data_IF_641637836811
#
_entry.id   IF_641637836811
#
_cell.length_a   1.000
_cell.length_b   1.000
_cell.length_c   1.000
_cell.angle_alpha   90.00
_cell.angle_beta   90.00
_cell.angle_gamma   90.00
#
_symmetry.space_group_name_H-M   'P 1'
#
loop_
_entity.id
_entity.type
_entity.pdbx_description
1 polymer ?
#
# COMPACT_ATOMS: atom_id res chain seq x y z
N UNK A 1 21.55 8.65 -7.73
CA UNK A 1 20.48 8.13 -6.45
C UNK A 1 19.15 9.11 -7.59
N UNK A 2 18.05 7.82 -8.67
CA UNK A 2 16.96 8.17 -9.29
C UNK A 2 16.39 9.51 -8.40
N UNK A 3 15.42 10.08 -8.52
CA UNK A 3 14.29 10.42 -7.60
C UNK A 3 13.71 9.92 -6.37
N UNK A 4 12.86 8.93 -7.65
CA UNK A 4 12.29 7.87 -7.15
C UNK A 4 12.76 7.18 -5.68
N UNK A 5 14.12 6.50 -5.87
CA UNK A 5 14.88 5.40 -4.96
C UNK A 5 14.99 6.12 -3.68
N UNK A 6 15.54 7.65 -3.87
CA UNK A 6 15.16 8.46 -2.68
C UNK A 6 14.13 8.73 -1.89
N UNK A 7 13.16 8.89 -2.52
CA UNK A 7 11.75 9.20 -1.80
C UNK A 7 11.12 7.55 -1.14
N UNK A 8 11.79 6.43 -2.01
CA UNK A 8 11.61 5.11 -0.99
C UNK A 8 12.56 4.94 -0.13
N UNK A 9 13.40 5.45 -0.07
CA UNK A 9 14.72 5.14 1.06
C UNK A 9 13.83 6.03 2.23
N UNK A 10 13.43 6.97 2.03
CA UNK A 10 12.52 7.62 3.01
C UNK A 10 11.16 6.96 3.61
N UNK A 11 10.06 6.66 3.09
CA UNK A 11 9.33 5.54 3.12
C UNK A 11 9.83 4.40 4.67
N UNK A 12 10.79 3.89 3.91
CA UNK A 12 11.38 3.04 4.57
C UNK A 12 11.90 3.51 5.56
N UNK A 13 12.69 4.40 6.03
CA UNK A 13 13.35 4.83 7.01
C UNK A 13 11.81 5.55 8.01
N UNK A 14 10.79 6.04 7.78
CA UNK A 14 9.53 6.44 8.81
C UNK A 14 8.92 5.05 8.61
N UNK A 15 8.94 4.08 7.92
CA UNK A 15 8.18 2.56 8.50
C UNK A 15 9.52 2.11 9.03
N UNK A 16 10.09 2.21 9.08
CA UNK A 16 10.99 1.68 10.51
C UNK A 16 11.27 1.83 11.59
N UNK A 17 10.88 3.56 11.67
CA UNK A 17 11.03 4.63 12.89
C UNK A 17 9.65 4.21 13.54
N UNK A 18 8.59 3.65 12.83
CA UNK A 18 7.15 3.46 13.46
C UNK A 18 7.35 1.75 14.12
N UNK A 19 8.24 0.99 13.58
CA UNK A 19 8.23 -0.60 13.93
C UNK A 19 9.30 -0.32 15.22
N UNK A 20 10.38 0.12 15.18
CA UNK A 20 11.49 0.61 16.07
C UNK A 20 10.81 1.04 17.40
N UNK A 21 9.86 2.10 17.35
CA UNK A 21 9.31 2.66 18.17
C UNK A 21 8.04 1.89 19.18
N UNK A 22 7.68 1.24 18.53
CA UNK A 22 6.12 0.21 18.78
C UNK A 22 5.03 1.00 18.36
N UNK A 23 5.24 2.08 17.72
CA UNK A 23 3.59 3.13 17.44
C UNK A 23 2.64 2.30 16.85
N UNK A 24 1.32 1.90 17.14
CA UNK A 24 0.25 1.94 16.69
C UNK A 24 -0.03 2.75 15.43
N UNK A 25 0.33 2.24 14.57
CA UNK A 25 -0.63 3.12 12.90
C UNK A 25 -1.94 2.65 13.07
N UNK A 26 -2.94 4.20 13.07
CA UNK A 26 -4.04 3.71 12.72
C UNK A 26 -4.36 3.51 11.54
N UNK A 27 -5.74 3.12 10.89
CA UNK A 27 -6.32 3.17 9.36
C UNK A 27 -5.73 3.98 8.43
N UNK A 28 -6.11 5.40 8.58
CA UNK A 28 -5.31 6.34 7.89
C UNK A 28 -4.06 6.04 7.55
N UNK A 29 -3.06 5.87 8.58
CA UNK A 29 -1.44 5.85 8.69
C UNK A 29 -1.28 4.87 7.89
N UNK A 30 -2.20 3.41 7.99
CA UNK A 30 -1.37 2.31 7.30
C UNK A 30 -1.60 2.64 5.39
N UNK A 31 -3.25 3.23 5.37
CA UNK A 31 -3.68 3.33 3.91
C UNK A 31 -2.50 4.60 3.55
N UNK A 32 -2.22 5.49 3.79
CA UNK A 32 -0.76 6.40 3.88
C UNK A 32 0.18 5.57 2.90
N UNK A 33 0.62 4.71 3.91
CA UNK A 33 1.92 3.71 3.89
C UNK A 33 1.73 3.14 2.37
N UNK A 34 0.58 2.18 2.30
CA UNK A 34 0.21 1.39 1.03
C UNK A 34 0.40 2.36 0.31
N UNK A 35 -0.11 3.77 -0.21
CA UNK A 35 0.08 4.68 -0.97
C UNK A 35 1.67 5.50 -1.06
N UNK A 36 2.52 5.24 -0.56
CA UNK A 36 3.31 5.57 -0.30
C UNK A 36 4.28 4.73 -0.99
N UNK A 37 4.71 2.78 -0.79
CA UNK A 37 5.19 2.03 -0.97
C UNK A 37 4.79 1.97 -2.36
N UNK A 38 3.38 1.90 -2.85
CA UNK A 38 2.86 2.10 -4.39
C UNK A 38 3.39 3.17 -4.95
N UNK A 39 3.28 4.02 -4.57
CA UNK A 39 4.38 5.05 -5.64
C UNK A 39 5.44 5.49 -6.05
N UNK A 40 6.20 4.55 -5.00
CA UNK A 40 7.79 4.48 -5.29
C UNK A 40 7.88 3.22 -5.80
N UNK A 41 7.38 2.21 -6.28
CA UNK A 41 7.68 1.65 -7.12
C UNK A 41 7.60 -0.27 -6.02
N UNK A 42 7.47 -0.41 -4.61
CA UNK A 42 7.53 -1.17 -3.92
C UNK A 42 6.42 -1.54 -3.51
N UNK A 43 5.60 -2.13 -4.19
CA UNK A 43 4.18 -2.68 -4.70
C UNK A 43 3.83 -3.77 -3.51
N UNK A 44 5.08 -4.69 -3.57
CA UNK A 44 5.66 -6.00 -2.63
C UNK A 44 4.86 -5.09 -0.93
N UNK A 45 5.92 -4.34 -0.67
CA UNK A 45 5.77 -3.81 0.37
C UNK A 45 4.36 -3.29 0.87
N UNK A 46 3.58 -2.30 -0.12
CA UNK A 46 2.50 -2.07 -0.11
C UNK A 46 1.25 -3.21 0.31
N UNK A 47 1.49 -4.18 -0.37
CA UNK A 47 0.66 -5.23 -0.16
C UNK A 47 1.03 -6.24 1.46
N UNK A 48 1.60 -6.33 1.94
CA UNK A 48 2.07 -6.65 3.14
C UNK A 48 1.07 -5.52 4.40
N UNK A 49 1.09 -4.28 4.21
CA UNK A 49 0.76 -3.12 5.15
C UNK A 49 -1.30 -3.13 4.52
N UNK A 50 -1.15 -3.37 2.95
CA UNK A 50 -2.92 -3.47 3.04
C UNK A 50 -3.13 -4.91 3.70
N UNK A 51 -2.45 -5.77 3.48
CA UNK A 51 -3.02 -7.16 4.13
C UNK A 51 -2.90 -6.75 5.47
N UNK A 52 -2.05 -6.14 6.14
CA UNK A 52 -2.30 -5.70 7.55
C UNK A 52 -3.58 -5.09 8.25
N UNK A 53 -4.47 -4.57 7.40
CA UNK A 53 -5.52 -3.82 7.67
C UNK A 53 -6.36 -3.86 7.82
N UNK A 54 -7.17 -4.03 9.13
CA UNK A 54 -8.23 -5.34 9.39
C UNK A 54 -9.68 -5.26 8.86
N UNK A 55 -10.13 -3.64 8.52
CA UNK A 55 -11.33 -3.48 8.47
C UNK A 55 -10.94 -2.42 6.83
N UNK A 56 -11.54 -2.99 5.72
CA UNK A 56 -10.96 -2.01 4.48
C UNK A 56 -12.23 -2.15 3.74
N UNK A 57 -11.99 -0.75 3.88
CA UNK A 57 -13.43 0.04 3.33
C UNK A 57 -12.87 0.35 1.90
N UNK A 58 -13.73 0.96 0.86
CA UNK A 58 -13.20 1.26 -0.48
C UNK A 58 -11.51 1.63 -0.73
N UNK A 59 -11.16 3.10 0.14
CA UNK A 59 -9.77 3.44 0.18
C UNK A 59 -8.66 2.82 0.10
N UNK A 60 -8.65 1.83 1.15
CA UNK A 60 -7.40 0.83 0.65
C UNK A 60 -7.44 -0.34 -0.59
N UNK A 61 -8.55 -0.29 -0.55
CA UNK A 61 -8.68 -1.24 -2.07
C UNK A 61 -8.18 -0.65 -2.88
N UNK A 62 -8.95 0.76 -3.08
CA UNK A 62 -8.54 2.13 -4.40
C UNK A 62 -6.75 2.15 -4.18
N UNK A 63 -6.21 2.36 -3.17
CA UNK A 63 -4.85 2.46 -3.22
C UNK A 63 -4.16 1.32 -3.51
N UNK A 64 -4.47 -0.16 -2.84
CA UNK A 64 -3.48 -1.02 -3.70
C UNK A 64 -3.84 -1.00 -4.81
N UNK A 65 -5.09 -1.36 -5.94
CA UNK A 65 -5.22 -1.29 -7.40
C UNK A 65 -4.82 -0.66 -7.87
N UNK A 66 -4.79 0.92 -7.79
CA UNK A 66 -4.01 2.08 -8.48
C UNK A 66 -2.48 1.64 -8.19
N UNK A 67 -1.96 1.30 -7.02
CA UNK A 67 -0.79 1.07 -6.87
C UNK A 67 -0.65 0.18 -8.13
N UNK A 68 -0.88 -0.88 -7.97
CA UNK A 68 -0.29 -2.28 -8.97
C UNK A 68 -0.49 -1.92 -10.70
N UNK A 69 -1.46 -0.81 -10.60
CA UNK A 69 -1.75 -1.18 -12.74
C UNK A 69 -0.43 0.06 -12.62
N UNK A 70 -0.41 1.31 -11.56
CA UNK A 70 1.06 2.41 -12.14
C UNK A 70 2.12 1.94 -12.35
N UNK A 71 2.10 0.35 -11.37
CA UNK A 71 3.40 -0.14 -11.80
C UNK A 71 3.78 -1.32 -12.78
N UNK A 72 2.23 -1.43 -13.81
CA UNK A 72 2.60 -2.26 -14.72
C UNK A 72 2.33 -3.83 -14.40
N UNK A 73 1.25 -3.94 -13.27
CA UNK A 73 1.18 -5.22 -12.92
C UNK A 73 -0.45 -5.23 -12.89
N UNK A 74 -1.00 -4.86 -14.08
CA UNK A 74 -1.95 -5.05 -14.14
C UNK A 74 -3.17 -6.24 -14.08
N UNK A 75 -2.18 -7.61 -14.06
CA UNK A 75 -3.15 -8.56 -13.80
C UNK A 75 -3.24 -8.98 -12.28
N UNK A 76 -2.74 -8.50 -11.52
CA UNK A 76 -2.44 -8.22 -10.18
C UNK A 76 -3.78 -7.01 -9.69
N UNK A 77 -3.58 -5.89 -10.37
CA UNK A 77 -4.60 -4.80 -9.88
C UNK A 77 -5.86 -5.49 -10.32
N UNK A 78 -6.05 -6.40 -11.42
CA UNK A 78 -7.60 -6.70 -12.20
C UNK A 78 -8.00 -7.80 -10.88
N UNK A 79 -7.50 -8.88 -10.29
CA UNK A 79 -7.54 -9.59 -9.48
C UNK A 79 -7.91 -9.08 -7.99
N UNK A 80 -7.56 -8.24 -7.60
CA UNK A 80 -7.61 -7.05 -6.19
C UNK A 80 -8.66 -6.36 -6.62
N UNK A 81 -9.48 -6.37 -7.97
CA UNK A 81 -10.64 -5.16 -8.08
C UNK A 81 -11.78 -6.56 -8.10
N UNK A 82 -11.55 -7.58 -9.01
CA UNK A 82 -12.33 -8.99 -8.47
C UNK A 82 -12.15 -9.71 -7.17
N UNK A 83 -11.36 -9.29 -5.90
CA UNK A 83 -11.46 -9.70 -4.83
C UNK A 83 -12.55 -8.60 -3.70
N UNK A 84 -12.14 -7.40 -4.41
CA UNK A 84 -13.02 -5.91 -3.51
C UNK A 84 -14.30 -6.54 -4.43
N UNK A 85 -15.00 -6.90 -5.05
CA UNK A 85 -16.39 -7.45 -5.69
C UNK A 85 -16.82 -8.72 -4.84
N UNK A 86 -16.17 -9.34 -4.53
CA UNK A 86 -16.39 -10.37 -4.46
C UNK A 86 -16.57 -10.34 -2.65
N UNK A 87 -16.13 -9.77 -1.77
CA UNK A 87 -16.02 -9.31 -0.56
C UNK A 87 -17.41 -7.94 -0.20
N UNK A 88 -17.89 -7.38 -1.44
CA UNK A 88 -18.81 -6.26 -1.51
C UNK A 88 -18.74 -5.33 -0.98
N UNK A 89 -17.77 -4.65 -0.89
CA UNK A 89 -16.92 -3.41 -0.76
C UNK A 89 -17.73 -2.43 -1.94
N UNK A 90 -17.46 -2.55 -2.98
CA UNK A 90 -18.14 -2.17 -3.90
C UNK A 90 -19.62 -2.23 -4.32
#
# INVERSE_FOLDING_TARGET
ISSHEASLKVVKEIHAYVIKNELDLDTAARIALVHMYAKFGNVSWANVIFSSIRKKDVIPWNAIIGGYGRNGHDRLALCLFKQMKENQIM
#
